data_IF_626816933889
#
_entry.id   IF_626816933889
#
_cell.length_a   1.000
_cell.length_b   1.000
_cell.length_c   1.000
_cell.angle_alpha   90.00
_cell.angle_beta   90.00
_cell.angle_gamma   90.00
#
_symmetry.space_group_name_H-M   'P 1'
#
loop_
_entity.id
_entity.type
_entity.pdbx_description
1 polymer ?
#
# COMPACT_ATOMS: atom_id res chain seq x y z
N UNK A 1 24.24 6.10 -7.45
CA UNK A 1 22.63 5.90 -8.01
C UNK A 1 21.87 6.36 -6.45
N UNK A 2 20.40 6.93 -6.48
CA UNK A 2 19.66 7.22 -5.80
C UNK A 2 19.34 5.72 -5.16
N UNK A 3 19.38 5.19 -3.95
CA UNK A 3 18.53 3.85 -3.36
C UNK A 3 17.07 4.38 -3.98
N UNK A 4 16.68 3.71 -4.64
CA UNK A 4 15.14 3.95 -4.77
C UNK A 4 14.13 3.21 -3.95
N UNK A 5 14.61 2.69 -2.98
CA UNK A 5 13.53 1.90 -2.08
C UNK A 5 13.01 2.49 -1.31
N UNK A 6 13.82 3.86 -0.69
CA UNK A 6 13.07 4.64 -0.02
C UNK A 6 11.95 5.43 -0.80
N UNK A 7 11.99 6.34 -1.76
CA UNK A 7 10.86 6.36 -2.71
C UNK A 7 9.92 5.52 -3.17
N UNK A 8 10.07 4.68 -3.25
CA UNK A 8 9.34 3.63 -3.23
C UNK A 8 8.26 2.92 -1.94
N UNK A 9 9.47 3.18 -0.93
CA UNK A 9 8.73 2.75 -0.01
C UNK A 9 7.86 3.74 0.75
N UNK A 10 8.16 5.02 0.59
CA UNK A 10 6.99 5.91 0.97
C UNK A 10 5.65 5.93 -0.24
N UNK A 11 6.13 5.51 -1.17
CA UNK A 11 5.06 5.78 -2.29
C UNK A 11 4.01 4.65 -1.89
N UNK A 12 4.52 3.83 -1.98
CA UNK A 12 3.33 2.21 -1.09
C UNK A 12 2.49 2.28 0.09
N UNK A 13 3.40 3.01 0.71
CA UNK A 13 2.97 3.10 2.17
C UNK A 13 1.79 4.09 2.28
N UNK A 14 2.13 5.47 1.82
CA UNK A 14 1.20 6.22 1.76
C UNK A 14 -0.30 5.99 0.95
N UNK A 15 -0.03 5.31 -0.60
CA UNK A 15 -0.58 4.65 -1.38
C UNK A 15 -1.57 3.64 -0.52
N UNK A 16 -1.12 2.61 0.19
CA UNK A 16 -1.53 1.67 1.06
C UNK A 16 -2.50 2.51 1.92
N UNK A 17 -1.69 3.24 2.79
CA UNK A 17 -2.53 3.58 3.99
C UNK A 17 -3.97 4.73 3.36
N UNK A 18 -3.78 5.28 2.31
CA UNK A 18 -5.60 5.78 1.59
C UNK A 18 -6.21 4.50 1.39
N UNK A 19 -5.67 3.99 1.04
CA UNK A 19 -6.72 2.73 0.22
C UNK A 19 -7.28 1.84 1.65
N UNK A 20 -6.70 1.58 2.15
CA UNK A 20 -6.98 0.94 3.21
C UNK A 20 -7.57 2.06 3.83
N UNK A 21 -7.84 2.88 4.20
CA UNK A 21 -8.74 4.31 4.80
C UNK A 21 -10.06 3.82 4.05
N UNK A 22 -10.14 4.19 2.93
CA UNK A 22 -10.82 4.10 2.15
C UNK A 22 -11.70 2.60 1.93
N UNK A 23 -10.98 1.64 2.19
CA UNK A 23 -11.31 0.13 2.08
C UNK A 23 -12.08 0.04 3.45
N UNK A 24 -11.78 0.72 4.20
CA UNK A 24 -12.31 0.45 5.75
C UNK A 24 -13.39 1.48 6.04
N UNK A 25 -13.94 2.05 5.55
CA UNK A 25 -14.82 3.11 5.75
C UNK A 25 -15.79 3.22 4.80
N UNK A 26 -15.66 3.06 3.22
CA UNK A 26 -16.57 2.29 2.61
C UNK A 26 -16.40 1.25 1.53
N UNK A 27 -17.64 0.40 1.10
CA UNK A 27 -17.94 -0.83 0.71
C UNK A 27 -17.93 -0.23 -1.02
N UNK A 28 -16.98 0.47 -1.33
CA UNK A 28 -16.64 0.98 -2.82
C UNK A 28 -15.97 -0.33 -3.86
N UNK A 29 -16.47 -1.55 -3.74
CA UNK A 29 -17.13 -2.79 -4.54
C UNK A 29 -16.87 -2.31 -5.78
N UNK A 30 -15.61 -3.58 -6.80
CA UNK A 30 -15.97 -2.57 -8.23
C UNK A 30 -17.30 -3.43 -8.66
N UNK A 31 -17.56 -3.26 -9.60
CA UNK A 31 -18.70 -4.01 -10.16
C UNK A 31 -18.84 -5.42 -10.33
N UNK A 32 -17.71 -6.07 -10.57
CA UNK A 32 -17.20 -6.80 -10.69
C UNK A 32 -16.80 -8.01 -9.53
N UNK A 33 -16.82 -7.57 -8.37
CA UNK A 33 -15.96 -7.85 -7.00
C UNK A 33 -16.74 -8.43 -6.44
N UNK A 34 -16.57 -9.10 -5.64
CA UNK A 34 -17.67 -9.22 -4.32
C UNK A 34 -17.38 -8.56 -3.20
N UNK A 35 -15.70 -8.57 -3.33
CA UNK A 35 -14.74 -8.18 -2.24
C UNK A 35 -14.00 -6.49 -2.85
N UNK A 36 -13.98 -5.89 -1.59
CA UNK A 36 -13.11 -4.75 -1.37
C UNK A 36 -12.20 -4.63 -1.51
N UNK A 37 -11.66 -4.47 -3.23
CA UNK A 37 -10.40 -4.53 -3.96
C UNK A 37 -9.25 -3.32 -3.09
N UNK A 38 -10.02 -1.86 -2.82
CA UNK A 38 -9.04 -1.19 -2.12
C UNK A 38 -8.35 -1.87 -0.59
N UNK A 39 -9.19 -2.36 -0.13
CA UNK A 39 -8.70 -3.04 1.17
C UNK A 39 -7.80 -3.65 0.94
N UNK A 40 -7.85 -4.82 0.42
CA UNK A 40 -6.74 -5.80 -0.27
C UNK A 40 -5.72 -4.93 -0.66
N UNK A 41 -5.52 -4.37 -1.74
CA UNK A 41 -4.49 -3.73 -2.31
C UNK A 41 -3.89 -2.98 -1.19
N UNK A 42 -4.97 -1.91 -0.25
CA UNK A 42 -4.01 -1.31 0.49
C UNK A 42 -2.89 -1.99 1.22
N UNK A 43 -3.37 -2.67 1.56
CA UNK A 43 -2.71 -3.89 2.97
C UNK A 43 -1.42 -4.04 2.45
N UNK A 44 -1.58 -4.72 1.35
CA UNK A 44 -0.79 -5.52 -0.14
C UNK A 44 0.25 -4.08 0.25
N UNK A 45 0.25 -2.94 0.07
CA UNK A 45 0.95 -1.64 -0.57
C UNK A 45 1.67 -1.48 0.82
N UNK A 46 0.83 -1.31 1.60
CA UNK A 46 1.68 -0.77 3.21
C UNK A 46 2.87 -2.11 3.44
N UNK A 47 2.17 -3.22 3.43
CA UNK A 47 3.23 -4.32 3.57
C UNK A 47 4.76 -4.07 2.39
N UNK A 48 4.07 -3.94 1.60
CA UNK A 48 5.24 -3.74 0.32
C UNK A 48 5.93 -2.81 0.59
N UNK A 49 5.58 -1.62 0.81
CA UNK A 49 6.12 -0.34 1.09
C UNK A 49 7.20 -0.32 2.82
N UNK A 50 6.52 -0.89 3.71
CA UNK A 50 6.96 -1.08 4.81
C UNK A 50 8.18 -2.56 4.16
N UNK A 51 8.43 -2.98 3.67
CA UNK A 51 9.48 -4.02 3.60
C UNK A 51 10.24 -3.53 2.49
N UNK A 52 9.96 -2.24 1.75
CA UNK A 52 10.78 -1.65 1.10
C UNK A 52 11.85 -0.63 2.27
N UNK A 53 11.38 0.34 2.83
CA UNK A 53 11.71 0.95 4.00
C UNK A 53 12.50 0.18 4.79
N UNK A 54 12.15 -0.94 5.07
CA UNK A 54 13.05 -1.80 6.30
C UNK A 54 14.18 -2.46 5.67
N UNK A 55 14.38 -2.30 4.37
CA UNK A 55 15.44 -3.39 3.68
C UNK A 55 16.63 -1.59 3.15
N UNK A 56 15.87 -1.08 2.90
CA UNK A 56 16.39 1.02 2.54
C UNK A 56 17.10 1.21 4.31
N UNK A 57 16.60 0.46 5.28
CA UNK A 57 17.37 0.81 7.13
C UNK A 57 18.24 -0.13 7.34
N UNK A 58 18.29 -0.97 6.08
CA UNK A 58 19.82 -1.98 6.78
C UNK A 58 20.64 -2.05 5.67
N UNK A 59 20.74 -0.97 4.60
CA UNK A 59 22.00 -0.72 3.48
C UNK A 59 22.72 0.42 3.67
#
# INVERSE_FOLDING_TARGET
>A
MLDLRKPAGYFFGLLGLLLTGTGLMANFNAPLLDSNLNLYFGIFSIAFGGIFLWLARRA
#
